data_IF_714896375439
#
_entry.id   IF_714896375439
#
_cell.length_a   1.000
_cell.length_b   1.000
_cell.length_c   1.000
_cell.angle_alpha   90.00
_cell.angle_beta   90.00
_cell.angle_gamma   90.00
#
_symmetry.space_group_name_H-M   'P 1'
#
loop_
_entity.id
_entity.type
_entity.pdbx_description
1 polymer ?
#
# COMPACT_ATOMS: atom_id res chain seq x y z
N UNK A 1 -23.79 -13.99 -59.71
CA UNK A 1 -25.18 -13.91 -58.12
C UNK A 1 -23.77 -12.58 -57.51
N UNK A 2 -24.09 -11.56 -57.03
CA UNK A 2 -22.73 -10.51 -56.57
C UNK A 2 -23.36 -10.66 -54.91
N UNK A 3 -22.43 -11.29 -54.38
CA UNK A 3 -22.37 -10.87 -52.62
C UNK A 3 -22.36 -9.59 -52.42
N UNK A 4 -23.30 -8.18 -52.20
CA UNK A 4 -22.76 -7.54 -51.93
C UNK A 4 -22.52 -6.97 -50.06
N UNK A 5 -21.41 -7.21 -49.24
CA UNK A 5 -21.09 -7.78 -48.57
C UNK A 5 -21.12 -6.34 -47.81
N UNK A 6 -22.02 -5.92 -46.99
CA UNK A 6 -22.42 -4.84 -46.18
C UNK A 6 -20.85 -4.69 -45.07
N UNK A 7 -20.52 -3.99 -45.73
CA UNK A 7 -19.62 -3.64 -44.64
C UNK A 7 -20.18 -2.17 -43.59
N UNK A 8 -21.24 -3.19 -42.20
CA UNK A 8 -21.12 -2.82 -41.29
C UNK A 8 -20.04 -1.96 -40.09
N UNK A 9 -19.77 -0.51 -40.76
CA UNK A 9 -18.80 0.01 -39.21
C UNK A 9 -19.66 -0.05 -38.28
N UNK A 10 -18.49 -0.93 -37.45
CA UNK A 10 -19.11 -1.18 -35.98
C UNK A 10 -18.71 0.11 -35.50
N UNK A 11 -19.82 0.65 -34.74
CA UNK A 11 -19.22 2.01 -33.44
C UNK A 11 -20.00 1.56 -32.26
N UNK A 12 -19.24 1.98 -31.46
CA UNK A 12 -19.93 2.09 -30.03
C UNK A 12 -20.29 3.07 -29.72
N UNK A 13 -21.45 2.82 -28.64
CA UNK A 13 -21.95 4.27 -28.21
C UNK A 13 -22.81 4.05 -27.16
N UNK A 14 -21.52 4.75 -26.32
CA UNK A 14 -21.71 5.02 -24.73
C UNK A 14 -22.84 6.48 -23.53
N UNK A 15 -23.06 7.13 -24.69
CA UNK A 15 -23.89 8.20 -24.30
C UNK A 15 -24.81 8.21 -23.52
N UNK A 16 -25.12 8.87 -22.43
CA UNK A 16 -26.15 8.94 -21.23
C UNK A 16 -25.76 7.62 -20.35
N UNK A 17 -24.74 7.20 -20.33
CA UNK A 17 -23.82 6.67 -19.18
C UNK A 17 -23.05 7.17 -18.42
N UNK A 18 -23.31 7.67 -17.27
CA UNK A 18 -22.14 8.19 -16.08
C UNK A 18 -21.19 7.27 -15.89
N UNK A 19 -20.24 7.51 -16.54
CA UNK A 19 -18.94 6.15 -16.46
C UNK A 19 -18.42 7.33 -15.01
N UNK A 20 -17.52 5.86 -14.50
CA UNK A 20 -17.07 6.29 -13.78
C UNK A 20 -15.45 6.48 -13.99
N UNK A 21 -15.17 7.86 -13.23
CA UNK A 21 -13.97 8.39 -13.26
C UNK A 21 -13.22 8.00 -12.06
N UNK A 22 -12.59 6.98 -11.79
CA UNK A 22 -11.70 6.10 -10.88
C UNK A 22 -10.56 5.54 -11.34
N UNK A 23 -9.71 5.83 -10.34
CA UNK A 23 -8.51 4.83 -10.44
C UNK A 23 -8.55 3.27 -10.23
N UNK A 24 -9.85 3.30 -10.07
CA UNK A 24 -10.25 1.50 -10.46
C UNK A 24 -10.67 0.99 -11.36
N UNK A 25 -11.14 1.95 -12.47
CA UNK A 25 -11.29 1.48 -13.94
C UNK A 25 -10.54 2.67 -15.01
N UNK A 26 -8.85 2.68 -14.34
CA UNK A 26 -7.98 3.00 -15.01
C UNK A 26 -7.95 2.55 -16.63
N UNK A 27 -7.67 1.40 -16.52
CA UNK A 27 -7.98 0.50 -18.10
C UNK A 27 -8.57 0.72 -18.66
N UNK A 28 -10.23 0.77 -18.74
CA UNK A 28 -11.52 1.13 -19.28
C UNK A 28 -11.14 2.66 -19.92
N UNK A 29 -10.69 3.74 -18.40
CA UNK A 29 -10.74 4.85 -19.32
C UNK A 29 -9.24 4.76 -20.31
N UNK A 30 -8.17 4.64 -20.06
CA UNK A 30 -7.14 4.00 -21.53
C UNK A 30 -7.70 4.03 -22.61
N UNK A 31 -8.56 2.78 -22.37
CA UNK A 31 -8.89 1.92 -23.78
C UNK A 31 -9.87 2.94 -24.16
N UNK A 32 -10.67 3.50 -23.63
CA UNK A 32 -11.29 4.41 -23.72
C UNK A 32 -10.67 5.90 -24.69
N UNK A 33 -9.60 6.03 -24.61
CA UNK A 33 -8.99 7.20 -25.10
C UNK A 33 -8.30 6.65 -26.38
N UNK A 34 -7.88 5.42 -26.43
CA UNK A 34 -7.34 4.91 -27.33
C UNK A 34 -8.31 4.73 -28.67
N UNK A 35 -9.37 4.01 -28.58
CA UNK A 35 -10.24 3.64 -29.06
C UNK A 35 -11.48 4.83 -29.35
N UNK A 36 -11.01 5.97 -29.26
CA UNK A 36 -12.04 7.25 -29.29
C UNK A 36 -12.55 7.27 -30.71
N UNK A 37 -11.59 7.46 -31.65
CA UNK A 37 -12.35 7.15 -33.06
C UNK A 37 -13.41 5.94 -33.63
N UNK A 38 -13.73 4.85 -33.02
CA UNK A 38 -14.58 3.98 -33.08
C UNK A 38 -15.98 4.00 -32.30
N UNK A 39 -15.80 5.23 -30.99
CA UNK A 39 -17.00 6.02 -30.61
C UNK A 39 -17.63 6.71 -31.25
N UNK A 40 -19.07 6.54 -31.09
CA UNK A 40 -20.13 7.69 -31.48
C UNK A 40 -20.07 8.77 -30.80
N UNK A 41 -19.82 10.08 -31.29
CA UNK A 41 -20.25 11.03 -30.56
C UNK A 41 -19.51 11.40 -29.12
N UNK A 42 -18.23 10.94 -29.07
CA UNK A 42 -17.46 11.12 -27.75
C UNK A 42 -17.28 12.38 -27.15
N UNK A 43 -17.32 13.23 -27.82
CA UNK A 43 -17.73 14.93 -27.21
C UNK A 43 -18.96 15.08 -26.14
N UNK A 44 -20.26 14.22 -26.22
CA UNK A 44 -21.18 13.91 -25.42
C UNK A 44 -21.16 13.19 -24.23
N UNK A 45 -20.03 12.41 -24.02
CA UNK A 45 -20.01 11.77 -22.74
C UNK A 45 -19.79 12.12 -21.55
N UNK A 46 -20.38 11.69 -20.61
CA UNK A 46 -20.28 12.02 -19.25
C UNK A 46 -19.61 11.47 -18.10
N UNK A 47 -18.92 11.83 -17.94
CA UNK A 47 -18.29 10.95 -16.07
C UNK A 47 -18.36 11.53 -15.01
N UNK A 48 -18.40 10.44 -14.19
CA UNK A 48 -18.77 11.02 -12.56
C UNK A 48 -17.78 10.63 -11.90
N UNK A 49 -17.38 11.56 -10.77
CA UNK A 49 -15.97 11.53 -10.25
C UNK A 49 -16.39 10.91 -8.63
N UNK A 50 -15.59 10.17 -7.77
CA UNK A 50 -15.57 9.62 -6.60
C UNK A 50 -16.04 10.70 -5.71
N UNK A 51 -16.33 12.01 -6.30
CA UNK A 51 -17.13 12.92 -4.99
C UNK A 51 -18.06 13.28 -5.79
N UNK A 52 -19.14 12.05 -6.35
CA UNK A 52 -20.42 13.08 -7.04
C UNK A 52 -20.18 13.69 -8.02
N UNK A 53 -19.39 14.94 -8.88
CA UNK A 53 -19.27 15.82 -9.75
C UNK A 53 -19.27 14.69 -10.98
N UNK A 54 -20.35 16.32 -11.72
CA UNK A 54 -20.16 15.56 -12.93
C UNK A 54 -19.34 15.75 -14.07
N UNK A 55 -18.48 15.21 -14.82
CA UNK A 55 -17.25 15.90 -15.80
C UNK A 55 -17.71 15.64 -17.12
N UNK A 56 -17.18 16.71 -18.07
CA UNK A 56 -17.36 16.43 -19.58
C UNK A 56 -16.17 15.78 -20.43
N UNK A 57 -16.11 15.55 -21.43
CA UNK A 57 -15.42 14.71 -22.27
C UNK A 57 -14.26 15.70 -22.18
N UNK A 58 -13.92 16.95 -22.55
CA UNK A 58 -12.90 18.15 -22.58
C UNK A 58 -12.44 18.42 -21.51
N UNK A 59 -13.02 18.18 -20.06
CA UNK A 59 -12.22 17.96 -18.63
C UNK A 59 -11.53 16.44 -18.90
N UNK A 60 -12.19 15.66 -19.28
CA UNK A 60 -11.54 14.19 -19.37
C UNK A 60 -10.22 14.09 -20.24
N UNK A 61 -10.10 14.86 -21.21
CA UNK A 61 -8.93 14.90 -22.30
C UNK A 61 -8.12 15.35 -21.42
N UNK A 62 -8.10 16.97 -20.82
CA UNK A 62 -7.33 17.27 -20.50
C UNK A 62 -6.55 16.82 -19.09
N UNK A 63 -7.50 15.86 -18.12
CA UNK A 63 -7.24 15.31 -17.05
C UNK A 63 -6.50 13.76 -17.02
N UNK A 64 -7.24 13.06 -17.60
CA UNK A 64 -6.38 11.88 -18.19
C UNK A 64 -4.80 11.07 -17.82
N UNK A 65 -4.10 12.31 -18.32
CA UNK A 65 -2.62 12.25 -17.72
C UNK A 65 -2.25 12.34 -16.39
N UNK A 66 -3.02 13.45 -15.77
CA UNK A 66 -3.16 13.75 -14.24
C UNK A 66 -3.99 12.35 -13.46
N UNK A 67 -5.14 11.65 -13.60
CA UNK A 67 -5.50 10.42 -13.63
C UNK A 67 -4.25 9.67 -13.41
N UNK A 68 -3.62 9.27 -14.80
CA UNK A 68 -2.71 8.66 -14.57
C UNK A 68 -1.34 8.30 -13.89
N UNK A 69 -1.01 10.12 -13.22
CA UNK A 69 0.07 10.16 -12.27
C UNK A 69 -0.69 9.79 -10.97
N UNK A 70 -1.81 10.52 -10.74
CA UNK A 70 -2.45 9.92 -9.09
C UNK A 70 -3.07 9.00 -8.98
N UNK A 71 -3.04 7.82 -9.74
CA UNK A 71 -3.64 6.48 -9.56
C UNK A 71 -2.39 5.61 -9.84
N UNK A 72 -1.23 6.03 -9.76
CA UNK A 72 0.33 5.38 -9.81
C UNK A 72 0.86 5.06 -8.30
N UNK A 73 0.11 4.16 -7.90
CA UNK A 73 0.50 3.51 -6.58
C UNK A 73 2.30 3.91 -6.36
N UNK A 74 2.36 4.46 -5.50
CA UNK A 74 3.66 5.13 -5.27
C UNK A 74 4.34 3.54 -3.66
N UNK A 75 3.10 3.21 -3.57
CA UNK A 75 3.29 1.89 -2.07
C UNK A 75 4.41 1.42 -2.15
N UNK A 76 4.86 0.82 -3.54
CA UNK A 76 5.89 -0.15 -3.25
C UNK A 76 7.63 1.08 -3.12
N UNK A 77 7.38 1.75 -3.74
CA UNK A 77 8.29 2.85 -4.32
C UNK A 77 8.59 3.66 -2.19
N UNK A 78 7.69 3.38 -1.76
CA UNK A 78 7.46 3.64 -0.18
C UNK A 78 8.24 2.76 0.91
N UNK A 79 7.50 1.13 0.14
CA UNK A 79 8.08 0.31 1.25
C UNK A 79 9.42 -0.13 0.91
N UNK A 80 9.96 0.50 -0.26
CA UNK A 80 11.41 0.19 -0.17
C UNK A 80 12.45 1.11 0.06
N UNK A 81 11.90 2.41 0.14
CA UNK A 81 12.28 3.25 0.78
C UNK A 81 12.20 2.83 2.02
N UNK A 82 11.17 2.68 3.08
CA UNK A 82 11.11 2.55 4.57
C UNK A 82 12.33 1.71 4.54
N UNK A 83 12.04 0.25 4.19
CA UNK A 83 13.38 -0.60 4.58
C UNK A 83 14.80 -0.18 4.23
N UNK A 84 15.33 0.50 3.13
CA UNK A 84 16.31 1.40 2.82
C UNK A 84 16.88 1.83 4.13
N UNK A 85 16.01 3.22 4.50
CA UNK A 85 16.14 4.10 5.71
C UNK A 85 16.08 3.11 6.78
N UNK A 86 15.57 1.99 7.49
CA UNK A 86 15.41 1.62 8.42
C UNK A 86 16.60 0.57 8.29
N UNK A 87 17.18 -0.49 7.27
CA UNK A 87 18.47 -1.23 7.56
C UNK A 87 19.37 -0.35 7.39
N UNK A 88 19.32 1.05 6.58
CA UNK A 88 21.17 2.06 6.78
C UNK A 88 21.18 2.78 8.32
N UNK A 89 19.96 2.71 8.77
CA UNK A 89 20.04 3.35 10.33
C UNK A 89 20.27 2.33 11.16
N UNK A 90 19.92 0.77 11.40
CA UNK A 90 20.04 -0.05 11.86
C UNK A 90 22.05 -0.32 11.36
N UNK A 91 22.59 -0.13 9.94
CA UNK A 91 23.84 -0.80 10.55
C UNK A 91 24.88 0.66 10.29
N UNK A 92 24.12 1.79 10.96
CA UNK A 92 24.81 2.61 11.17
C UNK A 92 24.94 2.86 12.95
N UNK A 93 23.63 2.37 13.30
CA UNK A 93 24.06 2.14 15.13
C UNK A 93 24.80 1.04 15.29
N UNK A 94 24.13 0.17 14.88
CA UNK A 94 25.21 -1.17 14.93
C UNK A 94 26.58 -0.68 14.42
N UNK A 95 27.19 -0.60 13.51
CA UNK A 95 28.67 0.08 13.93
C UNK A 95 29.03 0.93 14.92
N UNK A 96 28.07 2.02 15.10
CA UNK A 96 28.90 2.74 16.17
C UNK A 96 29.14 2.21 17.71
N UNK A 97 28.00 1.06 17.56
CA UNK A 97 28.03 0.22 19.16
C UNK A 97 29.26 -0.44 19.02
N UNK A 98 29.36 -1.24 17.97
CA UNK A 98 30.43 -2.25 17.31
C UNK A 98 32.00 -1.35 17.85
N UNK A 99 32.06 -0.52 17.28
CA UNK A 99 33.08 0.13 17.31
C UNK A 99 33.41 1.14 18.96
N UNK A 100 32.64 1.35 19.41
CA UNK A 100 32.28 2.13 20.86
C UNK A 100 32.11 1.11 22.01
N UNK A 101 31.97 -0.82 21.31
CA UNK A 101 31.08 -1.39 22.79
C UNK A 101 31.87 -1.29 23.78
N UNK A 102 33.14 -0.73 24.01
CA UNK A 102 33.86 -0.52 25.37
C UNK A 102 33.47 0.71 26.29
N UNK A 103 33.50 1.66 25.11
CA UNK A 103 33.06 3.01 26.06
C UNK A 103 31.53 2.62 26.41
N UNK A 104 30.69 2.24 25.61
CA UNK A 104 29.31 1.94 26.25
C UNK A 104 29.12 1.14 27.28
N UNK A 105 29.38 0.43 27.07
CA UNK A 105 29.56 -0.82 28.47
C UNK A 105 30.06 0.20 29.55
N UNK A 106 31.61 0.82 29.31
CA UNK A 106 31.74 1.72 30.52
C UNK A 106 31.09 2.78 30.73
N UNK A 107 29.93 3.55 29.91
CA UNK A 107 29.02 4.72 29.75
C UNK A 107 28.02 3.68 30.70
N UNK A 108 27.77 2.40 30.23
CA UNK A 108 25.95 1.60 31.12
C UNK A 108 26.31 1.45 32.62
N UNK A 109 27.83 1.05 32.48
CA UNK A 109 28.06 1.00 33.71
C UNK A 109 28.30 2.36 35.08
N UNK A 110 28.62 2.85 34.40
CA UNK A 110 28.75 4.81 35.15
C UNK A 110 27.23 4.93 35.31
N UNK A 111 26.23 4.96 34.30
CA UNK A 111 24.92 5.52 34.73
C UNK A 111 24.09 4.40 35.55
N UNK A 112 24.36 3.25 35.25
CA UNK A 112 23.51 2.16 36.30
C UNK A 112 24.03 2.38 37.84
N UNK A 113 25.39 2.54 37.79
CA UNK A 113 25.89 3.11 39.20
C UNK A 113 25.55 4.58 39.70
N UNK A 114 25.32 5.43 39.10
CA UNK A 114 24.39 6.72 39.33
C UNK A 114 23.07 6.47 39.26
N UNK A 115 21.86 6.10 38.98
CA UNK A 115 20.73 5.62 38.90
C UNK A 115 20.12 4.51 39.51
N UNK A 116 21.11 3.56 39.82
CA UNK A 116 20.47 2.20 40.70
C UNK A 116 21.66 2.40 41.93
N UNK A 117 22.69 3.01 42.39
CA UNK A 117 23.47 2.93 43.35
C UNK A 117 23.24 1.42 44.35
N UNK A 118 24.57 0.55 43.98
CA UNK A 118 24.57 -0.63 44.26
C UNK A 118 23.96 -1.53 45.10
N UNK A 119 22.72 -1.42 44.32
CA UNK A 119 21.89 -2.28 44.43
C UNK A 119 22.14 -3.54 43.39
N UNK A 120 22.50 -4.64 43.49
CA UNK A 120 21.97 -5.93 43.00
C UNK A 120 22.35 -5.62 41.29
N UNK A 121 23.67 -6.26 41.23
CA UNK A 121 23.54 -7.10 39.25
C UNK A 121 22.43 -8.25 39.37
N UNK A 122 21.45 -7.90 38.67
CA UNK A 122 20.89 -9.28 38.16
C UNK A 122 21.45 -9.51 37.00
N UNK A 123 21.73 -11.36 37.03
CA UNK A 123 22.68 -11.42 35.87
C UNK A 123 22.65 -11.38 34.37
N UNK A 124 23.19 -10.69 33.50
CA UNK A 124 22.89 -10.63 32.36
C UNK A 124 22.31 -11.51 31.25
N UNK A 125 22.66 -12.67 31.70
CA UNK A 125 22.19 -13.56 31.18
C UNK A 125 20.26 -13.60 31.03
N UNK A 126 19.97 -13.24 32.33
CA UNK A 126 18.07 -13.17 32.68
C UNK A 126 17.44 -12.21 31.84
N UNK A 127 18.02 -11.59 31.47
CA UNK A 127 17.09 -9.88 30.87
C UNK A 127 17.37 -9.85 29.55
N UNK A 128 17.88 -10.19 28.35
CA UNK A 128 17.75 -10.54 27.03
C UNK A 128 17.11 -11.49 26.68
N UNK A 129 16.57 -13.00 27.39
CA UNK A 129 15.94 -13.76 27.45
C UNK A 129 14.93 -13.70 27.65
N UNK A 130 14.30 -12.77 28.68
CA UNK A 130 13.02 -12.49 29.46
C UNK A 130 12.33 -11.28 28.45
N UNK A 131 13.24 -10.22 27.63
CA UNK A 131 12.34 -9.48 26.90
C UNK A 131 12.20 -9.96 25.61
N UNK A 132 13.07 -10.75 25.28
CA UNK A 132 12.70 -11.40 23.91
C UNK A 132 11.63 -12.47 23.92
N UNK A 133 11.64 -13.71 25.07
CA UNK A 133 10.70 -14.13 25.32
C UNK A 133 9.47 -13.41 25.65
N UNK A 134 9.18 -12.52 26.08
CA UNK A 134 8.00 -11.16 26.15
C UNK A 134 7.90 -11.21 24.79
N UNK A 135 8.50 -10.73 23.92
CA UNK A 135 7.91 -10.35 22.50
C UNK A 135 8.27 -11.41 21.80
N UNK A 136 8.80 -12.65 21.70
CA UNK A 136 7.97 -13.25 21.16
C UNK A 136 6.60 -14.13 21.55
N UNK A 137 6.39 -13.90 22.77
CA UNK A 137 4.99 -14.48 23.21
C UNK A 137 3.71 -13.65 22.76
N UNK A 138 4.26 -12.41 22.87
CA UNK A 138 3.41 -11.31 22.07
C UNK A 138 3.01 -11.87 20.90
N UNK A 139 4.03 -11.48 19.84
CA UNK A 139 4.44 -12.12 18.16
C UNK A 139 3.29 -13.14 18.11
N UNK A 140 3.44 -14.39 18.95
CA UNK A 140 2.63 -15.75 18.94
C UNK A 140 1.48 -15.55 19.39
N UNK A 141 1.19 -15.13 20.40
CA UNK A 141 -0.64 -14.74 20.21
C UNK A 141 -1.38 -13.49 19.67
N UNK A 142 -0.64 -13.13 18.92
CA UNK A 142 -1.03 -12.23 17.98
C UNK A 142 -1.51 -12.58 16.49
N UNK A 143 -0.48 -13.61 16.49
CA UNK A 143 -0.42 -14.44 14.98
C UNK A 143 -1.46 -15.43 15.31
N UNK A 144 -1.50 -16.08 16.71
CA UNK A 144 -2.85 -16.87 17.05
C UNK A 144 -4.25 -16.09 16.93
N UNK A 145 -4.32 -15.11 17.19
CA UNK A 145 -5.50 -14.26 17.24
C UNK A 145 -5.84 -13.65 15.76
N UNK A 146 -4.75 -13.18 15.32
CA UNK A 146 -4.92 -13.24 13.43
C UNK A 146 -5.75 -14.64 12.50
N UNK A 147 -5.11 -15.79 13.29
CA UNK A 147 -5.33 -17.03 12.50
C UNK A 147 -7.18 -17.62 12.91
N UNK A 148 -7.56 -17.23 14.19
CA UNK A 148 -8.04 -17.34 14.67
C UNK A 148 -9.70 -16.56 14.31
N UNK A 149 -9.18 -15.15 13.92
CA UNK A 149 -10.23 -14.24 13.45
C UNK A 149 -10.44 -14.88 12.07
N UNK A 150 -9.33 -15.15 11.33
CA UNK A 150 -9.72 -15.91 9.93
C UNK A 150 -9.92 -17.04 9.37
N UNK A 151 -10.19 -18.01 10.68
CA UNK A 151 -10.70 -19.51 10.45
C UNK A 151 -12.53 -19.14 11.04
N UNK A 152 -12.99 -17.92 11.66
CA UNK A 152 -14.47 -17.61 11.90
C UNK A 152 -14.65 -16.61 10.82
N UNK A 153 -14.31 -16.53 10.25
CA UNK A 153 -15.28 -15.04 9.03
C UNK A 153 -15.28 -16.35 7.93
N UNK A 154 -14.78 -18.08 8.09
CA UNK A 154 -15.45 -18.93 7.08
C UNK A 154 -16.38 -19.96 7.74
N UNK A 155 -17.03 -19.44 8.71
CA UNK A 155 -18.37 -20.42 8.95
C UNK A 155 -19.36 -19.72 9.17
N UNK A 156 -19.37 -18.53 9.17
CA UNK A 156 -20.67 -17.03 9.53
C UNK A 156 -21.20 -16.89 7.76
N UNK A 157 -20.69 -17.46 6.53
CA UNK A 157 -20.95 -17.10 5.22
C UNK A 157 -21.64 -18.66 4.85
N UNK A 158 -22.24 -19.08 5.17
CA UNK A 158 -23.07 -20.38 4.85
C UNK A 158 -24.48 -20.46 5.74
N UNK A 159 -25.05 -19.23 5.45
CA UNK A 159 -26.60 -19.21 5.23
C UNK A 159 -27.18 -18.11 5.13
N UNK A 160 -28.25 -17.82 4.23
CA UNK A 160 -28.96 -16.28 3.45
C UNK A 160 -28.32 -16.81 2.19
#
# INVERSE_FOLDING_TARGET
MNANRRHSTFGLDLRNNSLDYSCGNQDFLNWLYEHKSNLKAFEMYVFRLSDGRIMDVTWFKNDISHLAGNCRSYTLLLVICCIGISSALATVVGGVIYRHHWKLRYLLFMSRKRFFGYRILPDYTLIETTDLMRLFHTQRTISDLSAGLSSRKGHLGKHY
#
